data_IF_541788045128
#
_entry.id   IF_541788045128
#
_cell.length_a   1.000
_cell.length_b   1.000
_cell.length_c   1.000
_cell.angle_alpha   90.00
_cell.angle_beta   90.00
_cell.angle_gamma   90.00
#
_symmetry.space_group_name_H-M   'P 1'
#
loop_
_entity.id
_entity.type
_entity.pdbx_description
1 polymer ?
#
# COMPACT_ATOMS: atom_id res chain seq x y z
N UNK A 1 3.33 -42.71 23.44
CA UNK A 1 4.23 -43.30 22.01
C UNK A 1 5.42 -43.20 21.65
N UNK A 2 6.28 -43.89 21.88
CA UNK A 2 7.61 -44.17 21.80
C UNK A 2 7.96 -44.87 20.15
N UNK A 3 7.98 -44.21 19.19
CA UNK A 3 8.59 -44.55 17.80
C UNK A 3 9.83 -44.77 18.22
N UNK A 4 10.06 -46.40 17.89
CA UNK A 4 11.61 -46.72 18.29
C UNK A 4 11.84 -47.10 16.25
N UNK A 5 13.33 -46.49 16.51
CA UNK A 5 13.93 -46.45 15.31
C UNK A 5 14.90 -47.69 14.51
N UNK A 6 14.69 -49.15 14.09
CA UNK A 6 16.03 -49.88 14.18
C UNK A 6 16.77 -49.71 13.05
N UNK A 7 18.12 -49.40 13.48
CA UNK A 7 19.32 -48.97 12.61
C UNK A 7 19.79 -50.29 12.44
N UNK A 8 19.55 -50.65 11.25
CA UNK A 8 20.25 -51.74 10.88
C UNK A 8 21.75 -51.65 10.51
N UNK A 9 22.59 -52.06 10.86
CA UNK A 9 23.95 -51.66 10.80
C UNK A 9 24.49 -53.13 9.90
N UNK A 10 24.71 -52.60 8.37
CA UNK A 10 25.64 -53.53 7.43
C UNK A 10 26.89 -53.90 8.19
N UNK A 11 27.27 -54.52 8.44
CA UNK A 11 28.53 -55.00 8.45
C UNK A 11 28.87 -55.84 7.28
N UNK A 12 30.43 -54.74 6.87
CA UNK A 12 30.98 -55.33 5.38
C UNK A 12 32.22 -56.25 6.06
N UNK A 13 32.21 -57.26 5.69
CA UNK A 13 33.55 -58.15 6.04
C UNK A 13 33.98 -58.58 4.43
N UNK A 14 35.57 -58.70 5.03
CA UNK A 14 36.24 -58.76 3.76
C UNK A 14 36.90 -60.06 4.04
N UNK A 15 36.86 -60.71 3.68
CA UNK A 15 37.37 -62.02 3.34
C UNK A 15 38.70 -62.22 2.26
N UNK A 16 39.33 -63.27 3.08
CA UNK A 16 41.23 -62.99 2.05
C UNK A 16 41.08 -63.07 0.46
N UNK A 17 42.40 -62.75 0.14
CA UNK A 17 43.10 -63.02 -0.90
C UNK A 17 43.14 -61.84 -2.40
N UNK A 18 43.53 -60.86 -2.63
CA UNK A 18 43.21 -59.68 -3.93
C UNK A 18 42.19 -58.80 -3.12
N UNK A 19 41.54 -58.71 -1.90
CA UNK A 19 40.34 -57.90 -1.73
C UNK A 19 40.46 -56.69 -0.56
N UNK A 20 41.80 -56.14 -0.45
CA UNK A 20 42.59 -55.83 0.45
C UNK A 20 42.26 -54.30 0.07
N UNK A 21 42.62 -54.26 -1.38
CA UNK A 21 42.81 -53.19 -2.06
C UNK A 21 41.41 -52.97 -2.83
N UNK A 22 40.75 -53.64 -3.10
CA UNK A 22 39.29 -53.04 -3.47
C UNK A 22 38.51 -52.12 -1.99
N UNK A 23 38.49 -53.32 -1.11
CA UNK A 23 37.83 -52.50 0.28
C UNK A 23 38.65 -51.10 0.62
N UNK A 24 39.64 -50.86 -0.10
CA UNK A 24 40.85 -49.73 0.92
C UNK A 24 40.10 -48.46 -0.48
N UNK A 25 40.24 -49.15 -1.88
CA UNK A 25 39.43 -48.08 -3.07
C UNK A 25 38.18 -47.83 -2.60
N UNK A 26 37.35 -48.39 -2.30
CA UNK A 26 36.16 -48.31 -1.69
C UNK A 26 35.46 -47.52 -0.24
N UNK A 27 36.74 -47.93 0.65
CA UNK A 27 36.89 -46.62 1.98
C UNK A 27 37.48 -45.26 1.25
N UNK A 28 38.36 -44.88 0.79
CA UNK A 28 38.50 -43.82 0.22
C UNK A 28 37.59 -43.37 -0.74
N UNK A 29 36.66 -43.52 -1.60
CA UNK A 29 35.34 -43.05 -2.23
C UNK A 29 34.65 -42.59 -1.98
N UNK A 30 34.57 -43.50 -0.30
CA UNK A 30 32.66 -43.47 0.69
C UNK A 30 33.91 -42.10 1.77
N UNK A 31 35.17 -41.92 2.19
CA UNK A 31 35.67 -40.68 2.71
C UNK A 31 35.86 -39.70 1.22
N UNK A 32 36.09 -39.22 0.38
CA UNK A 32 35.95 -38.36 -0.74
C UNK A 32 34.68 -38.18 -1.00
N UNK A 33 33.61 -38.92 -0.86
CA UNK A 33 32.08 -38.82 -1.35
C UNK A 33 31.89 -38.18 -0.03
N UNK A 34 31.87 -37.98 1.62
CA UNK A 34 31.64 -37.74 2.65
C UNK A 34 32.44 -36.23 2.80
N UNK A 35 33.33 -36.07 2.26
CA UNK A 35 34.18 -34.60 2.62
C UNK A 35 33.33 -33.64 1.54
N UNK A 36 32.87 -33.80 0.32
CA UNK A 36 32.74 -33.62 -0.86
C UNK A 36 30.88 -33.15 -0.16
N UNK A 37 30.08 -33.83 0.40
CA UNK A 37 28.98 -33.46 0.52
C UNK A 37 28.83 -32.80 1.83
N UNK A 38 30.00 -33.06 2.87
CA UNK A 38 30.09 -31.54 4.00
C UNK A 38 30.62 -30.56 3.37
N UNK A 39 31.56 -30.57 2.33
CA UNK A 39 31.90 -28.96 1.93
C UNK A 39 30.41 -28.40 0.94
N UNK A 40 29.03 -28.80 0.17
CA UNK A 40 28.44 -28.62 -0.18
C UNK A 40 27.11 -27.90 0.72
N UNK A 41 27.05 -29.17 1.86
CA UNK A 41 26.75 -28.67 3.08
C UNK A 41 26.55 -27.14 3.31
N UNK A 42 28.05 -26.93 3.72
CA UNK A 42 28.36 -25.44 4.27
C UNK A 42 28.34 -24.64 3.44
N UNK A 43 28.46 -24.68 2.00
CA UNK A 43 27.99 -24.15 0.82
C UNK A 43 26.47 -23.62 0.95
N UNK A 44 25.68 -24.74 1.14
CA UNK A 44 24.33 -24.47 0.85
C UNK A 44 24.07 -23.21 2.60
N UNK A 45 24.81 -23.66 3.50
CA UNK A 45 24.24 -22.95 4.70
C UNK A 45 24.69 -21.16 4.88
N UNK A 46 25.97 -21.09 3.94
CA UNK A 46 26.75 -19.83 3.65
C UNK A 46 25.21 -19.25 2.56
N UNK A 47 24.57 -20.04 1.62
CA UNK A 47 23.55 -19.40 0.32
C UNK A 47 22.63 -18.91 1.15
N UNK A 48 21.90 -19.93 2.16
CA UNK A 48 21.23 -19.86 3.08
C UNK A 48 20.69 -18.62 3.46
N UNK A 49 21.95 -18.15 4.27
CA UNK A 49 22.23 -17.20 5.10
C UNK A 49 22.25 -15.39 3.99
N UNK A 50 22.89 -16.10 2.89
CA UNK A 50 22.44 -14.69 1.89
C UNK A 50 21.27 -14.54 1.70
N UNK A 51 20.25 -15.75 1.05
CA UNK A 51 18.98 -15.20 0.55
C UNK A 51 18.16 -15.17 1.91
N UNK A 52 18.52 -15.37 3.16
CA UNK A 52 18.01 -14.84 4.00
C UNK A 52 18.12 -12.77 4.66
N UNK A 53 19.52 -12.63 4.52
CA UNK A 53 20.16 -10.95 4.29
C UNK A 53 19.14 -10.18 3.56
N UNK A 54 19.41 -11.07 2.33
CA UNK A 54 18.74 -10.45 1.05
C UNK A 54 17.20 -9.95 0.75
N UNK A 55 16.41 -11.17 1.63
CA UNK A 55 15.09 -10.97 1.98
C UNK A 55 14.97 -10.03 2.97
N UNK A 56 15.59 -9.97 3.72
CA UNK A 56 16.21 -9.06 5.08
C UNK A 56 16.05 -7.76 4.40
N UNK A 57 16.71 -7.39 3.80
CA UNK A 57 17.30 -6.03 3.03
C UNK A 57 16.15 -5.09 1.77
N UNK A 58 15.56 -6.19 1.17
CA UNK A 58 14.36 -6.34 0.29
C UNK A 58 13.31 -5.68 1.13
N UNK A 59 12.80 -6.32 2.10
CA UNK A 59 11.44 -6.76 3.02
C UNK A 59 11.57 -4.85 3.53
N UNK A 60 13.05 -4.71 3.86
CA UNK A 60 12.76 -3.13 4.88
C UNK A 60 12.85 -2.08 3.56
N UNK A 61 13.53 -2.41 2.53
CA UNK A 61 13.23 -1.21 1.18
C UNK A 61 11.86 -1.43 0.59
N UNK A 62 11.06 -2.61 0.65
CA UNK A 62 9.91 -2.54 0.51
C UNK A 62 8.84 -1.58 1.22
N UNK A 63 8.86 -1.75 2.87
CA UNK A 63 8.58 -1.07 3.91
C UNK A 63 8.73 0.78 3.72
N UNK A 64 10.00 0.50 3.51
CA UNK A 64 9.93 2.11 2.99
C UNK A 64 9.46 2.85 2.04
N UNK A 65 9.16 2.01 0.92
CA UNK A 65 7.78 2.44 -0.50
C UNK A 65 6.40 2.42 0.31
N UNK A 66 5.96 1.55 1.17
CA UNK A 66 4.96 1.09 1.61
C UNK A 66 4.53 2.49 1.96
N UNK A 67 5.48 3.06 3.27
CA UNK A 67 4.74 4.33 3.81
C UNK A 67 4.43 5.75 2.88
N UNK A 68 4.98 5.68 1.48
CA UNK A 68 4.51 6.82 1.32
C UNK A 68 3.10 7.20 0.82
N UNK A 69 2.41 8.06 0.79
CA UNK A 69 1.22 8.27 0.81
C UNK A 69 0.63 8.03 -0.59
N UNK A 70 -0.07 7.12 -1.10
CA UNK A 70 -0.56 6.92 -1.79
C UNK A 70 -1.61 8.41 -3.03
N UNK A 71 -1.28 8.29 -4.14
CA UNK A 71 -2.20 8.90 -4.90
C UNK A 71 -3.41 9.36 -4.54
N UNK A 72 -4.36 8.84 -3.29
CA UNK A 72 -5.64 8.93 -3.05
C UNK A 72 -5.42 9.57 -1.64
N UNK A 73 -4.88 9.27 -1.36
CA UNK A 73 -4.52 9.72 0.54
C UNK A 73 -3.70 11.16 0.01
N UNK A 74 -3.01 11.51 -1.20
CA UNK A 74 -2.45 12.86 -0.95
C UNK A 74 -3.17 13.94 -1.67
N UNK A 75 -4.49 13.20 -2.76
CA UNK A 75 -5.74 13.50 -3.18
C UNK A 75 -6.66 14.03 -2.20
N UNK A 76 -6.75 13.49 -1.31
CA UNK A 76 -7.77 13.51 0.03
C UNK A 76 -7.03 14.36 0.86
N UNK A 77 -5.76 14.61 0.96
CA UNK A 77 -5.15 15.77 1.60
C UNK A 77 -5.51 17.24 0.91
N UNK A 78 -5.08 17.19 -0.15
CA UNK A 78 -5.55 18.58 -1.00
C UNK A 78 -6.81 18.82 -0.77
N UNK A 79 -7.68 17.82 -1.31
CA UNK A 79 -8.94 18.58 -0.98
C UNK A 79 -9.39 18.70 0.06
N UNK A 80 -9.21 18.21 1.69
CA UNK A 80 -9.11 18.82 2.72
C UNK A 80 -8.83 20.37 3.04
N UNK A 81 -7.50 20.73 2.41
CA UNK A 81 -6.99 21.81 2.57
C UNK A 81 -7.58 23.23 1.61
N UNK A 82 -7.88 22.61 0.46
CA UNK A 82 -9.04 23.65 -0.46
C UNK A 82 -10.26 23.97 0.34
N UNK A 83 -10.71 22.67 0.84
CA UNK A 83 -12.47 22.88 1.80
C UNK A 83 -12.19 23.91 3.03
N UNK A 84 -10.81 23.60 3.76
CA UNK A 84 -10.56 24.82 4.78
C UNK A 84 -9.82 25.83 4.40
N UNK A 85 -9.28 26.16 3.04
CA UNK A 85 -9.22 27.38 2.46
C UNK A 85 -10.28 28.05 1.76
N UNK A 86 -11.20 27.46 1.49
CA UNK A 86 -12.48 28.28 1.42
C UNK A 86 -13.42 28.47 2.10
N UNK A 87 -13.05 27.89 3.16
CA UNK A 87 -14.08 27.67 4.39
C UNK A 87 -13.71 29.27 4.95
N UNK A 88 -12.39 29.83 4.89
CA UNK A 88 -11.61 30.98 5.79
C UNK A 88 -12.26 31.89 4.50
N UNK A 89 -11.55 31.96 3.39
CA UNK A 89 -12.36 33.26 2.43
C UNK A 89 -13.63 33.63 2.60
N UNK A 90 -14.30 32.17 2.79
CA UNK A 90 -16.21 32.69 3.26
C UNK A 90 -16.38 33.60 4.52
N UNK A 91 -15.69 33.04 5.40
CA UNK A 91 -15.54 33.48 7.19
C UNK A 91 -15.21 34.86 6.73
N UNK A 92 -14.34 34.89 6.13
CA UNK A 92 -13.62 36.83 6.05
C UNK A 92 -14.26 37.28 5.27
N UNK A 93 -15.14 37.04 4.15
CA UNK A 93 -15.62 38.12 3.44
C UNK A 93 -17.19 38.24 4.24
N UNK A 94 -17.43 36.95 4.89
CA UNK A 94 -19.11 37.46 5.47
C UNK A 94 -18.05 38.74 6.94
N UNK A 95 -17.62 38.48 7.19
CA UNK A 95 -16.71 39.23 8.12
C UNK A 95 -16.87 40.72 7.54
N UNK A 96 -16.54 40.95 6.35
CA UNK A 96 -15.78 42.16 5.68
C UNK A 96 -16.83 42.39 5.35
N UNK A 97 -18.41 42.02 4.53
CA UNK A 97 -19.57 42.55 4.06
C UNK A 97 -20.32 43.21 5.43
N UNK A 98 -20.55 42.78 6.75
CA UNK A 98 -21.00 43.37 7.85
C UNK A 98 -19.95 44.33 8.35
N UNK A 99 -18.91 43.87 8.32
CA UNK A 99 -17.80 45.72 8.75
C UNK A 99 -18.26 46.80 7.78
N UNK A 100 -18.33 46.38 6.59
CA UNK A 100 -17.93 47.33 4.91
C UNK A 100 -18.72 46.91 4.08
N UNK A 101 -20.35 47.72 3.95
CA UNK A 101 -21.47 47.36 3.74
C UNK A 101 -21.09 47.39 2.25
N UNK A 102 -20.06 47.97 1.33
CA UNK A 102 -19.37 48.45 0.22
C UNK A 102 -18.48 46.80 -0.31
N UNK A 103 -18.47 46.41 0.80
CA UNK A 103 -17.27 45.53 -0.17
C UNK A 103 -17.60 44.44 -0.81
N UNK A 104 -16.55 44.06 -2.31
CA UNK A 104 -17.45 43.43 -3.15
C UNK A 104 -16.82 42.11 -3.27
N UNK A 105 -16.44 41.37 -2.37
CA UNK A 105 -15.87 39.64 -2.06
C UNK A 105 -16.68 39.32 -3.03
N UNK A 106 -15.89 38.18 -3.21
CA UNK A 106 -16.71 36.78 -4.07
C UNK A 106 -16.11 35.12 -3.24
N UNK A 107 -16.42 34.98 -2.37
CA UNK A 107 -15.50 33.91 -1.74
C UNK A 107 -15.69 32.28 -2.89
N UNK A 108 -16.48 32.41 -4.02
CA UNK A 108 -16.82 31.27 -4.99
C UNK A 108 -16.18 31.41 -6.06
N UNK A 109 -16.03 30.35 -6.76
CA UNK A 109 -15.22 30.20 -7.87
C UNK A 109 -16.69 30.77 -8.85
N UNK A 110 -15.79 31.30 -9.91
CA UNK A 110 -16.76 31.54 -11.09
C UNK A 110 -17.06 30.47 -11.49
N UNK A 111 -18.70 31.09 -11.69
CA UNK A 111 -20.00 30.64 -11.97
C UNK A 111 -20.82 29.96 -10.97
N UNK A 112 -20.38 29.57 -9.42
CA UNK A 112 -20.92 29.43 -8.56
C UNK A 112 -21.66 30.24 -7.82
N UNK A 113 -22.97 30.31 -6.84
CA UNK A 113 -23.71 31.40 -6.31
C UNK A 113 -23.18 31.20 -4.79
N UNK A 114 -22.85 31.85 -4.17
CA UNK A 114 -22.51 32.27 -2.79
C UNK A 114 -23.87 31.95 -2.09
N UNK A 115 -24.30 31.51 -0.95
CA UNK A 115 -25.34 31.52 -0.16
C UNK A 115 -25.07 31.38 1.46
N UNK A 116 -25.54 31.79 2.33
CA UNK A 116 -24.72 32.25 3.46
C UNK A 116 -23.14 31.90 3.46
N UNK A 117 -23.31 30.06 4.00
CA UNK A 117 -21.56 29.20 4.11
C UNK A 117 -21.14 28.33 3.14
N UNK A 118 -22.27 28.56 2.20
CA UNK A 118 -21.63 27.64 1.27
C UNK A 118 -21.99 27.78 -0.33
N UNK A 119 -20.94 27.40 -1.38
CA UNK A 119 -20.98 27.74 -2.84
C UNK A 119 -21.94 26.45 -3.44
N UNK A 120 -22.79 27.47 -4.76
CA UNK A 120 -24.10 26.15 -5.19
C UNK A 120 -23.67 26.75 -6.75
N UNK A 121 -23.62 25.49 -7.03
CA UNK A 121 -23.57 25.05 -8.99
C UNK A 121 -25.22 25.04 -9.45
N UNK A 122 -25.66 25.66 -10.06
CA UNK A 122 -26.47 25.04 -10.80
C UNK A 122 -26.80 24.79 -12.50
N UNK A 123 -26.63 23.70 -12.58
CA UNK A 123 -26.68 23.39 -14.00
C UNK A 123 -28.00 23.71 -14.70
N UNK A 124 -27.88 25.18 -15.63
CA UNK A 124 -29.17 25.86 -16.04
C UNK A 124 -29.36 24.87 -17.35
N UNK A 125 -28.27 24.18 -18.29
CA UNK A 125 -28.69 23.72 -19.56
C UNK A 125 -28.48 22.05 -19.80
N UNK A 126 -28.23 21.39 -18.61
CA UNK A 126 -28.18 20.09 -18.72
C UNK A 126 -29.48 19.07 -17.65
N UNK A 127 -30.29 19.05 -18.53
CA UNK A 127 -31.11 17.93 -18.10
C UNK A 127 -30.22 16.50 -17.81
N UNK A 128 -30.05 15.91 -16.29
CA UNK A 128 -29.05 14.76 -16.15
C UNK A 128 -30.28 13.89 -15.40
N UNK A 129 -30.17 12.43 -15.44
CA UNK A 129 -30.67 12.09 -14.37
C UNK A 129 -30.24 11.96 -13.14
N UNK A 130 -30.88 11.76 -12.35
CA UNK A 130 -29.96 11.83 -10.80
C UNK A 130 -28.71 10.98 -10.25
N UNK A 131 -28.27 9.91 -11.09
CA UNK A 131 -27.24 9.88 -11.21
C UNK A 131 -26.06 10.10 -11.07
N UNK A 132 -26.05 10.98 -12.63
CA UNK A 132 -25.38 11.43 -13.59
C UNK A 132 -25.26 12.63 -12.77
N UNK A 133 -26.01 13.71 -12.32
CA UNK A 133 -25.85 14.53 -11.39
C UNK A 133 -25.29 14.32 -10.40
N UNK A 134 -25.19 13.15 -9.49
CA UNK A 134 -24.50 13.08 -8.47
C UNK A 134 -22.67 12.82 -8.77
N UNK A 135 -22.54 11.86 -10.00
CA UNK A 135 -21.24 11.74 -10.93
C UNK A 135 -20.83 13.02 -11.04
N UNK A 136 -21.53 14.22 -11.87
CA UNK A 136 -20.85 15.82 -12.25
C UNK A 136 -20.72 16.57 -11.06
N UNK A 137 -21.43 16.42 -9.89
CA UNK A 137 -21.04 17.16 -8.65
C UNK A 137 -19.27 16.27 -8.30
N UNK A 138 -19.43 15.50 -7.88
CA UNK A 138 -17.79 14.57 -7.65
C UNK A 138 -17.20 14.86 -8.52
N UNK A 139 -16.69 14.79 -9.76
CA UNK A 139 -16.50 15.40 -10.56
C UNK A 139 -15.97 16.97 -10.55
N UNK A 140 -16.70 17.40 -9.95
CA UNK A 140 -16.45 18.85 -9.53
C UNK A 140 -16.22 19.25 -8.54
N UNK A 141 -16.02 18.09 -7.35
CA UNK A 141 -14.88 18.11 -6.17
C UNK A 141 -16.49 18.81 -5.28
N UNK A 142 -17.49 17.91 -5.68
CA UNK A 142 -18.80 18.98 -4.71
C UNK A 142 -19.50 17.66 -4.72
N UNK A 143 -20.35 17.99 -3.59
CA UNK A 143 -21.91 17.62 -3.40
C UNK A 143 -23.45 17.59 -3.67
N UNK A 144 -23.65 16.92 -4.84
CA UNK A 144 -25.18 17.14 -4.70
C UNK A 144 -26.05 17.01 -4.00
N UNK A 145 -26.28 18.58 -3.96
CA UNK A 145 -27.57 18.95 -2.73
C UNK A 145 -29.00 18.61 -3.04
N UNK A 146 -29.36 17.96 -2.16
CA UNK A 146 -30.84 17.86 -1.98
C UNK A 146 -31.65 18.91 -0.70
N UNK A 147 -32.55 19.68 -1.46
CA UNK A 147 -32.69 20.79 -0.85
C UNK A 147 -34.24 19.84 -0.25
N UNK A 148 -34.35 19.38 0.60
CA UNK A 148 -35.54 18.71 2.21
C UNK A 148 -35.44 19.92 2.40
N UNK A 149 -34.74 21.48 3.12
CA UNK A 149 -35.66 22.47 3.77
C UNK A 149 -36.30 23.28 2.82
N UNK A 150 -37.37 24.02 3.85
CA UNK A 150 -38.04 24.70 3.38
C UNK A 150 -37.58 26.07 3.20
N UNK A 151 -36.65 26.23 4.40
CA UNK A 151 -36.02 27.47 4.29
C UNK A 151 -34.70 27.21 3.20
N UNK A 152 -34.21 26.28 2.53
CA UNK A 152 -33.31 26.17 1.24
C UNK A 152 -34.24 26.35 -0.29
N UNK A 153 -35.84 26.54 0.10
CA UNK A 153 -36.46 26.43 -1.30
C UNK A 153 -37.17 27.80 -1.12
N UNK A 154 -36.26 28.84 -0.41
CA UNK A 154 -37.01 29.77 -0.77
C UNK A 154 -36.30 31.23 -1.01
N UNK A 155 -34.79 30.29 -1.77
CA UNK A 155 -33.85 31.19 -2.36
C UNK A 155 -34.15 31.61 -4.00
#
# INVERSE_FOLDING_TARGET
>A
SQKYFFVKRIAYGCHENGKIRVCHLLCLGVLQTSNEINSDSEKLSQLQKIIHQQQDNLSQQLSYYRNFPTEEELKSQISNLLKRQRQMAVKLCQELIIHTSDHKCKPCPKTWHWHRNSCYYFATNEEKTWPNSRKSCMDKNSTLVKIDSLEEKVS
#
